data_IF_483590539786
#
_entry.id   IF_483590539786
#
_cell.length_a   1.000
_cell.length_b   1.000
_cell.length_c   1.000
_cell.angle_alpha   90.00
_cell.angle_beta   90.00
_cell.angle_gamma   90.00
#
_symmetry.space_group_name_H-M   'P 1'
#
loop_
_entity.id
_entity.type
_entity.pdbx_description
1 polymer ?
#
# COMPACT_ATOMS: atom_id res chain seq x y z
N UNK A 1 -11.03 0.57 -18.42
CA UNK A 1 -9.06 1.14 -18.33
C UNK A 1 -9.04 1.86 -19.54
N UNK A 2 -9.04 3.13 -19.52
CA UNK A 2 -8.71 4.10 -20.42
C UNK A 2 -7.70 4.05 -21.43
N UNK A 3 -7.62 3.76 -22.94
CA UNK A 3 -7.10 3.44 -23.81
C UNK A 3 -5.54 3.63 -23.67
N UNK A 4 -5.39 5.34 -23.05
CA UNK A 4 -4.16 5.94 -22.95
C UNK A 4 -2.42 5.18 -22.69
N UNK A 5 -2.99 4.69 -21.76
CA UNK A 5 -1.99 3.70 -21.81
C UNK A 5 -1.36 3.01 -22.70
N UNK A 6 -1.78 2.67 -23.66
CA UNK A 6 -1.50 1.71 -24.53
C UNK A 6 -0.82 2.93 -25.84
N UNK A 7 -0.58 3.87 -25.44
CA UNK A 7 0.27 4.37 -26.29
C UNK A 7 1.96 5.06 -26.89
N UNK A 8 2.63 4.86 -27.70
CA UNK A 8 3.92 4.82 -27.98
C UNK A 8 4.71 5.86 -27.46
N UNK A 9 4.03 6.33 -26.68
CA UNK A 9 4.64 7.37 -26.00
C UNK A 9 5.22 7.32 -24.71
N UNK A 10 4.55 6.36 -24.01
CA UNK A 10 5.88 5.93 -22.71
C UNK A 10 6.70 4.83 -22.52
N UNK A 11 7.45 4.47 -24.43
CA UNK A 11 8.61 3.99 -24.04
C UNK A 11 9.63 4.64 -23.65
N UNK A 12 10.18 3.85 -22.81
CA UNK A 12 11.88 4.33 -22.39
C UNK A 12 11.89 5.39 -21.58
N UNK A 13 10.16 5.81 -21.25
CA UNK A 13 10.38 6.99 -19.57
C UNK A 13 10.20 6.19 -18.77
N UNK A 14 10.54 6.54 -17.46
CA UNK A 14 10.48 6.07 -15.65
C UNK A 14 10.29 6.95 -15.35
N UNK A 15 8.86 6.37 -14.74
CA UNK A 15 7.95 7.01 -13.87
C UNK A 15 7.92 6.93 -12.20
N UNK A 16 7.80 7.58 -11.70
CA UNK A 16 7.87 7.16 -9.97
C UNK A 16 6.22 7.84 -10.00
N UNK A 17 5.36 6.67 -9.41
CA UNK A 17 4.43 6.33 -9.05
C UNK A 17 3.35 6.61 -7.59
N UNK A 18 3.73 8.00 -7.25
CA UNK A 18 3.57 8.13 -5.90
C UNK A 18 2.01 9.24 -5.63
N UNK A 19 1.38 8.86 -4.97
CA UNK A 19 -0.29 9.65 -4.52
C UNK A 19 0.07 10.56 -3.33
N UNK A 20 -0.92 10.50 -2.82
CA UNK A 20 -1.12 11.97 -1.57
C UNK A 20 -0.30 11.02 -0.72
N UNK A 21 -0.04 12.17 0.57
CA UNK A 21 0.79 11.41 1.24
C UNK A 21 0.05 11.68 2.76
N UNK A 22 -0.12 10.52 3.15
CA UNK A 22 -0.85 10.59 4.90
C UNK A 22 0.17 10.61 5.37
N UNK A 23 -0.28 11.08 6.67
CA UNK A 23 0.68 10.85 8.10
C UNK A 23 0.38 9.52 8.58
N UNK A 24 0.94 8.52 9.17
CA UNK A 24 0.82 7.26 10.11
C UNK A 24 -0.72 8.05 11.11
N UNK A 25 -0.42 9.28 11.93
CA UNK A 25 -1.31 9.39 12.93
C UNK A 25 -2.72 10.26 12.00
N UNK A 26 -2.88 10.32 10.45
CA UNK A 26 -4.03 10.77 9.71
C UNK A 26 -5.03 9.16 9.36
N UNK A 27 -4.00 8.13 9.02
CA UNK A 27 -4.70 6.94 9.16
C UNK A 27 -5.32 6.29 10.36
N UNK A 28 -4.06 6.66 11.43
CA UNK A 28 -5.04 5.97 12.73
C UNK A 28 -6.14 6.87 13.20
N UNK A 29 -6.66 8.36 12.75
CA UNK A 29 -7.83 8.93 12.97
C UNK A 29 -8.90 8.35 11.90
N UNK A 30 -8.87 7.94 10.38
CA UNK A 30 -9.38 7.59 9.74
C UNK A 30 -9.72 6.09 10.03
N UNK A 31 -8.76 4.89 10.43
CA UNK A 31 -9.16 3.73 11.51
C UNK A 31 -10.57 4.05 12.45
N UNK A 32 -9.79 4.96 13.60
CA UNK A 32 -10.88 5.20 14.66
C UNK A 32 -11.67 5.59 14.35
N UNK A 33 -12.39 6.27 13.17
CA UNK A 33 -13.72 6.89 12.48
C UNK A 33 -14.67 5.50 12.14
N UNK A 34 -13.79 4.53 11.59
CA UNK A 34 -14.56 3.64 10.69
C UNK A 34 -14.93 2.55 12.40
N UNK A 35 -13.80 1.94 13.07
CA UNK A 35 -14.15 1.21 14.16
C UNK A 35 -14.86 1.36 15.51
N UNK A 36 -14.94 3.20 15.28
CA UNK A 36 -15.92 3.85 16.33
C UNK A 36 -15.35 3.65 17.88
N UNK A 37 -13.65 3.21 17.94
CA UNK A 37 -13.15 3.44 19.11
C UNK A 37 -11.73 4.32 18.82
N UNK A 38 -10.92 4.82 19.67
CA UNK A 38 -9.94 5.75 19.54
C UNK A 38 -8.91 4.19 18.98
N UNK A 39 -8.00 5.22 17.91
CA UNK A 39 -7.03 4.49 17.43
C UNK A 39 -5.87 5.20 17.33
N UNK A 40 -4.75 5.10 17.65
CA UNK A 40 -3.50 6.05 18.13
C UNK A 40 -2.29 5.00 17.23
N UNK A 41 -1.41 6.09 16.14
CA UNK A 41 -0.39 5.45 15.48
C UNK A 41 0.84 5.62 17.35
N UNK A 42 1.72 4.43 17.13
CA UNK A 42 3.16 4.57 18.13
C UNK A 42 3.95 3.82 17.26
N UNK A 43 5.25 5.46 17.25
CA UNK A 43 6.47 4.72 16.23
C UNK A 43 7.51 4.18 17.12
N UNK A 44 7.25 3.08 16.95
CA UNK A 44 8.53 2.05 17.46
C UNK A 44 9.76 1.54 16.75
N UNK A 45 10.98 1.59 17.88
CA UNK A 45 11.80 0.76 17.02
C UNK A 45 11.74 -0.38 16.17
N UNK A 46 12.59 -0.22 15.10
CA UNK A 46 12.65 -1.72 14.23
C UNK A 46 12.13 -3.13 14.51
N UNK A 47 13.22 -3.37 15.50
CA UNK A 47 13.34 -4.64 16.51
C UNK A 47 12.16 -5.20 17.20
N UNK A 48 11.37 -3.74 18.00
CA UNK A 48 10.28 -3.85 18.63
C UNK A 48 8.95 -4.19 17.87
N UNK A 49 8.67 -3.13 16.46
CA UNK A 49 7.67 -3.66 15.76
C UNK A 49 8.16 -4.98 15.04
N UNK A 50 9.00 -5.49 14.39
CA UNK A 50 9.02 -6.82 14.32
C UNK A 50 8.70 -7.87 15.42
N UNK A 51 9.16 -7.67 16.96
CA UNK A 51 8.51 -8.91 17.39
C UNK A 51 7.04 -8.72 17.94
N UNK A 52 7.27 -7.24 17.47
CA UNK A 52 5.19 -7.03 18.11
C UNK A 52 4.37 -7.77 16.70
N UNK A 53 4.95 -7.70 15.72
CA UNK A 53 3.99 -8.19 14.59
C UNK A 53 4.14 -10.02 14.91
N UNK A 54 5.26 -10.26 14.71
CA UNK A 54 5.57 -11.68 15.54
C UNK A 54 4.88 -11.96 16.73
N UNK A 55 4.38 -11.61 17.73
CA UNK A 55 3.37 -11.88 18.64
C UNK A 55 1.96 -11.71 18.11
N UNK A 56 1.86 -11.18 17.58
CA UNK A 56 0.35 -10.90 16.59
C UNK A 56 0.16 -12.31 15.76
N UNK A 57 1.28 -12.81 15.40
CA UNK A 57 1.11 -14.42 14.69
C UNK A 57 1.60 -14.54 13.45
N UNK A 58 2.11 -13.34 12.55
CA UNK A 58 3.22 -12.46 11.54
C UNK A 58 4.59 -13.64 11.73
N UNK A 59 4.51 -14.30 10.44
CA UNK A 59 5.85 -15.58 10.25
C UNK A 59 7.46 -14.56 10.64
N UNK A 60 8.15 -14.97 11.66
CA UNK A 60 9.41 -14.08 11.23
C UNK A 60 9.85 -12.94 10.46
N UNK A 61 10.13 -14.22 9.18
CA UNK A 61 10.52 -13.52 7.71
C UNK A 61 9.39 -12.29 7.06
N UNK A 62 8.38 -12.58 7.59
CA UNK A 62 7.48 -10.73 7.36
C UNK A 62 7.68 -10.08 8.20
N UNK A 63 7.12 -10.75 9.33
CA UNK A 63 7.90 -9.38 10.37
C UNK A 63 9.20 -8.55 10.52
N UNK A 64 10.29 -9.03 9.94
CA UNK A 64 11.34 -8.18 9.34
C UNK A 64 11.07 -7.58 8.03
N UNK A 65 10.76 -8.11 7.08
CA UNK A 65 10.50 -7.13 5.93
C UNK A 65 9.70 -5.98 6.08
N UNK A 66 8.13 -6.03 6.88
CA UNK A 66 7.40 -5.13 7.10
C UNK A 66 7.82 -4.26 8.33
N UNK A 67 8.56 -4.59 9.10
CA UNK A 67 9.72 -3.75 10.09
C UNK A 67 10.66 -2.89 9.34
N UNK A 68 11.33 -3.55 8.62
CA UNK A 68 12.37 -2.91 7.55
C UNK A 68 11.55 -1.84 6.90
N UNK A 69 10.62 -1.84 5.80
CA UNK A 69 9.84 -1.16 5.15
C UNK A 69 9.46 0.02 6.03
N UNK A 70 8.59 -0.17 6.86
CA UNK A 70 8.23 0.94 8.10
C UNK A 70 9.62 1.70 8.40
N UNK A 71 10.89 1.61 9.29
CA UNK A 71 12.03 1.92 9.45
C UNK A 71 12.70 3.20 8.09
N UNK A 72 11.89 1.95 6.41
CA UNK A 72 12.63 3.19 5.56
C UNK A 72 11.69 3.87 4.89
N UNK A 73 10.29 3.69 4.96
CA UNK A 73 9.25 4.76 5.51
C UNK A 73 9.67 6.00 5.85
N UNK A 74 9.92 5.93 7.13
CA UNK A 74 10.54 7.09 8.02
C UNK A 74 11.71 7.75 7.40
N UNK A 75 12.72 7.68 6.16
CA UNK A 75 13.64 8.06 5.69
C UNK A 75 13.20 8.43 4.12
N UNK A 76 11.84 8.22 4.07
CA UNK A 76 11.33 8.16 2.62
C UNK A 76 11.23 7.84 1.44
N UNK A 77 11.68 6.62 1.41
CA UNK A 77 11.88 5.20 0.96
C UNK A 77 10.28 5.16 0.08
N UNK A 78 9.18 5.67 0.51
CA UNK A 78 7.87 5.81 -0.19
C UNK A 78 6.93 7.00 -0.82
N UNK A 79 8.35 8.07 -0.60
CA UNK A 79 8.01 9.50 -0.66
C UNK A 79 8.60 9.82 -2.52
N UNK A 80 7.30 10.51 -2.53
CA UNK A 80 7.71 10.95 -3.95
C UNK A 80 7.32 11.88 -3.71
N UNK A 81 7.57 13.31 -4.57
CA UNK A 81 6.91 14.48 -5.38
C UNK A 81 7.05 14.72 -6.57
N UNK A 82 6.44 13.74 -7.23
CA UNK A 82 6.84 13.99 -9.29
C UNK A 82 5.56 13.93 -9.85
N UNK A 83 4.25 13.63 -9.11
CA UNK A 83 3.00 14.07 -9.72
C UNK A 83 3.11 13.17 -10.84
N UNK A 84 3.81 12.32 -11.03
CA UNK A 84 3.59 11.34 -12.71
C UNK A 84 2.38 10.41 -12.34
N UNK A 85 1.55 10.01 -11.25
CA UNK A 85 0.79 9.55 -11.00
C UNK A 85 -0.77 10.13 -11.42
N UNK A 86 -0.89 11.17 -11.03
CA UNK A 86 -1.93 12.21 -11.56
C UNK A 86 -2.01 12.53 -12.75
N UNK A 87 -0.48 12.78 -13.89
CA UNK A 87 -0.71 13.61 -14.90
C UNK A 87 -0.99 12.19 -16.14
N UNK A 88 -0.70 10.96 -15.58
CA UNK A 88 -0.83 9.55 -16.31
C UNK A 88 -2.12 9.25 -15.96
N UNK A 89 -2.82 9.24 -15.61
CA UNK A 89 -4.15 9.00 -15.27
C UNK A 89 -5.44 10.16 -15.18
N UNK A 90 -5.17 11.46 -15.74
CA UNK A 90 -5.85 12.69 -16.36
C UNK A 90 -6.58 13.28 -14.49
N UNK A 91 -6.22 12.63 -13.88
CA UNK A 91 -7.10 13.13 -12.40
C UNK A 91 -6.59 13.11 -10.91
N UNK A 92 -7.20 13.95 -9.92
CA UNK A 92 -6.03 13.76 -8.68
C UNK A 92 -6.28 12.56 -8.09
N UNK A 93 -5.40 11.97 -7.44
CA UNK A 93 -4.98 10.54 -7.13
C UNK A 93 -6.27 10.47 -5.81
N UNK A 94 -6.76 9.29 -5.98
CA UNK A 94 -7.68 9.14 -4.30
C UNK A 94 -6.97 9.41 -2.69
N UNK A 95 -7.70 9.83 -2.16
CA UNK A 95 -7.25 9.79 -0.80
C UNK A 95 -7.04 8.62 -0.10
N UNK A 96 -5.75 8.08 0.59
CA UNK A 96 -6.16 6.83 1.38
C UNK A 96 -7.38 6.61 2.11
N UNK A 97 -8.14 7.43 2.53
CA UNK A 97 -9.14 7.54 3.42
C UNK A 97 -10.27 6.68 2.94
N UNK A 98 -10.27 6.81 0.85
CA UNK A 98 -11.30 6.24 0.41
C UNK A 98 -11.32 4.74 0.25
N UNK A 99 -9.66 4.46 0.18
CA UNK A 99 -9.36 2.94 0.11
C UNK A 99 -9.24 2.12 1.25
N UNK A 100 -9.26 2.64 2.56
CA UNK A 100 -9.42 2.07 3.52
C UNK A 100 -10.93 2.02 3.99
N UNK A 101 -11.94 3.00 3.29
CA UNK A 101 -13.33 2.67 3.57
C UNK A 101 -13.98 2.13 2.45
N UNK A 102 -13.52 1.59 1.59
CA UNK A 102 -13.85 1.14 0.72
C UNK A 102 -13.56 -0.19 1.01
N UNK A 103 -14.98 -1.20 1.32
CA UNK A 103 -15.27 -2.87 2.01
C UNK A 103 -15.33 -2.86 0.24
N UNK A 104 -13.84 -3.35 -0.11
CA UNK A 104 -14.12 -4.24 -1.25
C UNK A 104 -14.04 -5.69 -0.84
N UNK A 105 -15.62 -6.56 -1.63
CA UNK A 105 -15.61 -8.27 -1.18
C UNK A 105 -14.54 -8.59 -1.36
N UNK A 106 -14.05 -9.35 -0.08
CA UNK A 106 -12.99 -10.23 -0.62
C UNK A 106 -13.14 -11.11 -2.36
N UNK A 107 -12.40 -10.91 -3.04
CA UNK A 107 -12.36 -12.02 -4.33
C UNK A 107 -11.89 -13.34 -3.55
N UNK A 108 -12.66 -14.10 -3.16
CA UNK A 108 -12.34 -15.58 -3.03
C UNK A 108 -11.26 -15.76 -4.23
N UNK A 109 -9.94 -16.59 -4.05
CA UNK A 109 -9.61 -16.90 -4.96
C UNK A 109 -10.55 -17.90 -5.95
N UNK A 110 -10.56 -17.77 -6.98
CA UNK A 110 -11.48 -18.69 -8.46
C UNK A 110 -11.03 -20.23 -7.37
N UNK A 111 -11.71 -21.12 -7.17
CA UNK A 111 -11.22 -22.60 -7.36
C UNK A 111 -10.51 -23.07 -8.50
N UNK A 112 -9.01 -23.04 -8.90
CA UNK A 112 -8.56 -23.61 -10.07
C UNK A 112 -8.37 -22.62 -11.45
N UNK A 113 -8.36 -21.23 -11.31
CA UNK A 113 -7.87 -20.42 -12.26
C UNK A 113 -6.42 -20.23 -12.70
N UNK A 114 -5.38 -20.42 -12.40
CA UNK A 114 -4.03 -20.30 -12.66
C UNK A 114 -3.27 -20.95 -12.09
N UNK A 115 -2.80 -22.51 -12.36
CA UNK A 115 -1.72 -22.89 -12.37
C UNK A 115 -1.51 -24.43 -13.15
N UNK A 116 -3.15 -24.83 -13.46
CA UNK A 116 -2.27 -25.96 -14.41
C UNK A 116 -2.65 -26.22 -16.01
N UNK A 117 -1.14 -25.58 -16.47
CA UNK A 117 -1.16 -26.65 -17.77
C UNK A 117 -0.10 -26.20 -18.10
N UNK A 118 1.29 -26.40 -17.52
CA UNK A 118 2.74 -26.11 -17.49
C UNK A 118 2.68 -27.27 -17.44
N UNK A 119 2.97 -28.61 -17.58
CA UNK A 119 3.39 -29.85 -18.10
C UNK A 119 2.46 -31.13 -18.08
N UNK A 120 2.36 -31.84 -18.84
CA UNK A 120 2.19 -33.14 -19.64
C UNK A 120 1.44 -32.97 -21.21
#
# INVERSE_FOLDING_TARGET
MPEELRERGHAGVVYELGGRRPTHTELAEVHSGIVGVPVTYTDLPKEEHSRILEIAGVPAQFATVLADSDADIAVGALDTDSGDLERLIGCPAPPAAEAIGARQPLIPPSPGAWWQDRDS
#
